data_IF_901749851637
#
_entry.id   IF_901749851637
#
_cell.length_a   1.000
_cell.length_b   1.000
_cell.length_c   1.000
_cell.angle_alpha   90.00
_cell.angle_beta   90.00
_cell.angle_gamma   90.00
#
_symmetry.space_group_name_H-M   'P 1'
#
loop_
_entity.id
_entity.type
_entity.pdbx_description
1 polymer ?
#
# COMPACT_ATOMS: atom_id res chain seq x y z
N UNK A 1 22.41 -9.46 -9.17
CA UNK A 1 22.21 -8.68 -8.61
C UNK A 1 22.57 -7.22 -9.81
N UNK A 2 23.60 -6.52 -9.63
CA UNK A 2 24.55 -5.46 -9.44
C UNK A 2 24.76 -5.40 -10.78
N UNK A 3 24.99 -6.41 -11.49
CA UNK A 3 24.99 -6.90 -13.28
C UNK A 3 23.42 -6.62 -13.57
N UNK A 4 22.93 -7.08 -13.19
CA UNK A 4 21.77 -6.96 -14.07
C UNK A 4 20.94 -5.38 -14.22
N UNK A 5 21.29 -4.51 -12.76
CA UNK A 5 21.32 -3.23 -12.77
C UNK A 5 21.72 -2.56 -13.39
N UNK A 6 23.49 -2.68 -13.82
CA UNK A 6 24.11 -2.07 -14.90
C UNK A 6 23.65 -2.16 -16.30
N UNK A 7 23.34 -3.56 -16.66
CA UNK A 7 22.40 -4.05 -17.91
C UNK A 7 21.53 -3.32 -17.87
N UNK A 8 19.77 -2.86 -16.95
CA UNK A 8 19.14 -1.86 -17.27
C UNK A 8 19.55 -0.86 -17.59
N UNK A 9 20.34 -0.02 -17.04
CA UNK A 9 20.92 1.43 -16.99
C UNK A 9 21.15 1.50 -18.72
N UNK A 10 21.88 0.26 -19.17
CA UNK A 10 22.23 -0.16 -20.67
C UNK A 10 20.37 -0.83 -21.42
N UNK A 11 19.95 -0.46 -21.43
CA UNK A 11 18.12 -0.88 -21.83
C UNK A 11 18.22 -2.53 -22.28
N UNK A 12 18.89 -3.30 -21.43
CA UNK A 12 19.16 -4.49 -21.89
C UNK A 12 17.61 -5.14 -21.49
N UNK A 13 17.24 -5.70 -22.29
CA UNK A 13 15.67 -6.75 -21.95
C UNK A 13 16.03 -7.78 -21.26
N UNK A 14 17.24 -8.00 -20.93
CA UNK A 14 17.31 -9.62 -20.65
C UNK A 14 17.27 -9.31 -19.22
N UNK A 15 18.28 -8.50 -18.76
CA UNK A 15 18.26 -7.30 -17.88
C UNK A 15 16.84 -7.23 -16.90
N UNK A 16 16.39 -5.87 -17.56
CA UNK A 16 14.67 -6.01 -17.15
C UNK A 16 13.93 -7.24 -16.95
N UNK A 17 13.88 -7.43 -17.75
CA UNK A 17 12.56 -9.09 -17.92
C UNK A 17 13.30 -9.56 -16.23
N UNK A 18 14.46 -9.94 -15.81
CA UNK A 18 15.35 -10.61 -14.88
C UNK A 18 14.76 -10.21 -13.52
N UNK A 19 14.87 -8.51 -13.41
CA UNK A 19 14.81 -7.66 -12.48
C UNK A 19 13.12 -7.29 -12.35
N UNK A 20 12.34 -7.65 -13.38
CA UNK A 20 10.91 -7.95 -13.31
C UNK A 20 10.32 -8.74 -12.81
N UNK A 21 10.93 -10.23 -13.29
CA UNK A 21 10.74 -11.43 -12.63
C UNK A 21 10.74 -11.59 -11.28
N UNK A 22 12.20 -11.07 -10.83
CA UNK A 22 12.92 -11.08 -9.62
C UNK A 22 12.22 -10.59 -8.60
N UNK A 23 11.47 -9.11 -8.70
CA UNK A 23 10.83 -8.11 -8.03
C UNK A 23 9.63 -7.85 -8.47
N UNK A 24 8.65 -9.14 -9.08
CA UNK A 24 6.93 -8.55 -9.04
C UNK A 24 6.43 -9.46 -8.15
N UNK A 25 6.75 -10.66 -7.27
CA UNK A 25 6.08 -10.80 -5.94
C UNK A 25 6.10 -9.59 -4.98
N UNK A 26 7.50 -9.34 -4.38
CA UNK A 26 7.55 -7.96 -3.83
C UNK A 26 7.03 -7.16 -3.84
N UNK A 27 7.18 -6.25 -5.10
CA UNK A 27 6.20 -5.02 -5.91
C UNK A 27 4.73 -5.08 -5.90
N UNK A 28 4.28 -6.31 -6.20
CA UNK A 28 2.82 -7.11 -5.70
C UNK A 28 2.17 -6.70 -4.79
N UNK A 29 2.70 -7.69 -3.96
CA UNK A 29 2.80 -7.02 -2.26
C UNK A 29 2.30 -5.74 -1.96
N UNK A 30 2.75 -4.79 -2.39
CA UNK A 30 2.94 -3.09 -1.79
C UNK A 30 1.80 -2.65 -2.55
N UNK A 31 1.71 -2.78 -3.70
CA UNK A 31 0.89 -2.26 -4.43
C UNK A 31 -0.89 -2.97 -4.07
N UNK A 32 -0.87 -4.13 -3.97
CA UNK A 32 -2.03 -4.94 -3.30
C UNK A 32 -2.59 -4.07 -2.03
N UNK A 33 -1.71 -3.49 -1.24
CA UNK A 33 -2.33 -3.06 -0.06
C UNK A 33 -2.59 -1.06 -0.15
N UNK A 34 -2.42 -0.80 -1.44
CA UNK A 34 -2.85 0.28 -1.88
C UNK A 34 -4.29 0.54 -2.55
N UNK A 35 -4.07 -0.57 -3.22
CA UNK A 35 -5.59 -0.96 -4.58
C UNK A 35 -6.46 -1.60 -3.45
N UNK A 36 -7.84 -1.29 -4.49
CA UNK A 36 -9.22 -1.81 -3.73
C UNK A 36 -9.62 -3.17 -4.86
N UNK A 37 -8.55 -2.55 -6.09
CA UNK A 37 -9.23 -3.93 -7.33
C UNK A 37 -7.77 -4.68 -7.59
N UNK A 38 -7.34 -5.89 -8.12
CA UNK A 38 -6.55 -6.59 -8.48
C UNK A 38 -6.37 -5.44 -9.56
N UNK A 39 -6.94 -5.20 -10.41
CA UNK A 39 -6.78 -4.28 -11.77
C UNK A 39 -6.31 -2.96 -11.61
N UNK A 40 -6.46 -2.66 -10.30
CA UNK A 40 -5.92 -0.83 -9.55
C UNK A 40 -4.49 -1.16 -9.19
N UNK A 41 -4.37 -2.62 -8.83
CA UNK A 41 -2.74 -2.87 -7.98
C UNK A 41 -1.94 -3.52 -9.20
N UNK A 42 -2.19 -4.06 -10.62
CA UNK A 42 -1.72 -4.03 -11.49
C UNK A 42 -1.49 -2.65 -12.02
N UNK A 43 -1.97 -1.84 -12.43
CA UNK A 43 -2.12 -0.33 -12.92
C UNK A 43 -0.70 0.32 -12.35
N UNK A 44 -0.73 0.01 -10.78
CA UNK A 44 0.59 1.09 -9.75
C UNK A 44 1.72 0.12 -9.75
N UNK A 45 1.58 -1.48 -10.12
CA UNK A 45 2.77 -2.45 -9.93
C UNK A 45 3.23 -2.05 -11.72
N UNK A 46 2.71 -1.95 -12.97
CA UNK A 46 3.15 -1.58 -14.37
C UNK A 46 3.23 -0.20 -14.55
N UNK A 47 3.11 1.02 -13.85
CA UNK A 47 3.56 2.14 -13.82
C UNK A 47 5.10 2.61 -12.64
N UNK A 48 4.58 1.91 -11.86
CA UNK A 48 5.93 1.30 -10.87
C UNK A 48 7.09 1.14 -11.48
N UNK A 49 7.29 -0.04 -12.54
CA UNK A 49 7.85 -0.51 -13.33
C UNK A 49 8.36 0.23 -14.15
N UNK A 50 7.93 0.62 -14.78
CA UNK A 50 7.89 1.98 -16.08
C UNK A 50 9.08 3.06 -15.63
N UNK A 51 8.73 3.50 -14.13
CA UNK A 51 9.08 4.37 -13.38
C UNK A 51 10.71 4.08 -12.97
N UNK A 52 10.76 2.36 -12.69
CA UNK A 52 12.45 2.15 -11.68
C UNK A 52 12.95 1.78 -13.01
N UNK A 53 12.63 1.03 -14.57
CA UNK A 53 13.34 1.59 -15.19
C UNK A 53 13.90 2.92 -16.42
N UNK A 54 12.65 3.71 -15.83
CA UNK A 54 13.14 4.85 -16.42
C UNK A 54 14.65 5.78 -15.60
N UNK A 55 13.83 5.20 -14.09
CA UNK A 55 14.99 5.66 -13.20
C UNK A 55 16.10 5.55 -12.46
N UNK A 56 16.68 3.70 -13.07
CA UNK A 56 17.38 3.04 -12.60
C UNK A 56 19.11 3.34 -13.00
N UNK A 57 19.05 5.05 -13.84
CA UNK A 57 20.22 4.76 -13.97
C UNK A 57 20.76 6.20 -12.39
N UNK A 58 19.73 6.28 -11.68
CA UNK A 58 19.82 7.18 -10.24
C UNK A 58 19.98 6.48 -8.99
N UNK A 59 19.67 4.87 -9.29
CA UNK A 59 19.86 4.01 -8.28
C UNK A 59 21.46 4.23 -7.35
N UNK A 60 21.74 4.24 -6.48
CA UNK A 60 22.34 4.32 -5.75
C UNK A 60 22.28 3.04 -4.02
N UNK A 61 23.35 2.20 -4.33
CA UNK A 61 23.31 1.34 -3.31
C UNK A 61 22.90 2.21 -1.79
N UNK A 62 22.44 2.01 -0.58
CA UNK A 62 22.17 2.65 0.64
C UNK A 62 23.06 2.09 1.44
N UNK A 63 23.43 0.57 1.12
CA UNK A 63 24.11 -0.52 1.82
C UNK A 63 24.65 -1.14 1.38
N UNK A 64 25.69 -2.21 2.12
CA UNK A 64 26.34 -3.42 1.24
C UNK A 64 25.53 -4.27 1.06
N UNK A 65 24.40 -4.78 1.10
CA UNK A 65 23.73 -5.48 0.89
C UNK A 65 22.82 -4.92 -0.54
N UNK A 66 23.43 -5.11 -1.98
CA UNK A 66 22.72 -4.91 -2.84
C UNK A 66 20.97 -4.92 -2.83
N UNK A 67 21.21 -6.34 -2.69
CA UNK A 67 19.76 -7.02 -2.59
C UNK A 67 18.49 -6.22 -1.41
N UNK A 68 18.66 -6.35 -0.58
CA UNK A 68 18.29 -5.65 0.14
C UNK A 68 17.92 -3.97 -0.07
N UNK A 69 18.80 -3.49 -0.23
CA UNK A 69 19.03 -1.81 -1.00
C UNK A 69 18.10 -1.58 -2.22
N UNK A 70 18.65 -2.65 -3.14
CA UNK A 70 17.41 -2.19 -4.13
C UNK A 70 15.82 -2.68 -4.11
N UNK A 71 15.65 -3.68 -2.65
CA UNK A 71 14.27 -3.86 -2.34
C UNK A 71 13.72 -2.48 -1.60
N UNK A 72 14.50 -1.78 -0.93
CA UNK A 72 14.25 -0.48 -0.14
C UNK A 72 13.81 0.36 -1.73
N UNK A 73 14.66 0.90 -2.13
CA UNK A 73 14.51 1.69 -3.13
C UNK A 73 13.50 1.26 -4.75
N UNK A 74 13.02 0.21 -4.82
CA UNK A 74 12.04 -0.28 -5.68
C UNK A 74 10.32 0.04 -4.44
N UNK A 75 10.48 -0.23 -3.52
CA UNK A 75 9.73 0.12 -2.41
C UNK A 75 9.38 1.35 -2.63
N UNK A 76 10.14 2.57 -2.54
CA UNK A 76 9.76 3.84 -1.81
C UNK A 76 9.30 4.10 -3.72
N UNK A 77 9.34 3.75 -4.65
CA UNK A 77 9.04 4.13 -6.32
C UNK A 77 7.33 3.55 -5.84
N UNK A 78 6.72 2.07 -5.88
CA UNK A 78 5.89 1.12 -5.40
C UNK A 78 4.76 2.58 -5.09
N UNK A 79 5.51 3.02 -3.62
CA UNK A 79 4.46 3.42 -2.63
C UNK A 79 4.48 5.13 -3.19
N UNK A 80 5.29 5.77 -3.73
CA UNK A 80 5.16 6.31 -4.41
C UNK A 80 4.29 6.94 -5.76
N UNK A 81 4.29 5.56 -6.82
CA UNK A 81 2.89 5.63 -7.43
C UNK A 81 1.64 4.94 -7.44
N UNK A 82 1.58 4.72 -5.79
CA UNK A 82 0.33 4.20 -5.71
C UNK A 82 -0.20 5.45 -4.57
N UNK A 83 0.78 6.31 -4.42
CA UNK A 83 0.20 7.32 -4.08
C UNK A 83 -0.37 8.69 -5.05
N UNK A 84 0.41 8.83 -6.28
CA UNK A 84 0.18 9.21 -7.49
C UNK A 84 -0.81 8.75 -8.06
N UNK A 85 -1.23 7.03 -7.47
CA UNK A 85 -2.36 6.57 -8.48
C UNK A 85 -4.02 7.28 -7.63
N UNK A 86 -3.73 7.12 -6.22
CA UNK A 86 -4.59 7.58 -5.95
C UNK A 86 -5.26 9.15 -5.73
N UNK A 87 -4.13 10.17 -5.89
CA UNK A 87 -4.49 11.40 -6.25
C UNK A 87 -5.64 11.76 -7.81
N UNK A 88 -4.81 10.35 -8.86
CA UNK A 88 -5.90 10.76 -9.72
C UNK A 88 -7.33 10.45 -9.24
N UNK A 89 -7.48 9.46 -8.71
CA UNK A 89 -8.71 8.75 -8.42
C UNK A 89 -9.15 9.80 -7.44
N UNK A 90 -8.69 10.46 -6.39
CA UNK A 90 -9.39 11.71 -5.84
C UNK A 90 -9.90 12.60 -6.79
N UNK A 91 -8.80 13.03 -7.76
CA UNK A 91 -9.20 13.97 -8.90
C UNK A 91 -10.87 13.63 -9.37
N UNK A 92 -10.64 12.66 -9.61
CA UNK A 92 -11.50 12.00 -10.85
C UNK A 92 -13.11 11.83 -9.84
N UNK A 93 -12.81 11.93 -8.73
CA UNK A 93 -14.06 11.51 -8.06
C UNK A 93 -15.21 12.84 -7.44
N UNK A 94 -14.34 14.17 -8.01
CA UNK A 94 -14.87 15.34 -7.44
C UNK A 94 -15.00 15.56 -6.00
N UNK A 95 -13.64 15.71 -5.16
CA UNK A 95 -13.91 15.30 -4.07
C UNK A 95 -15.18 14.76 -3.01
N UNK A 96 -16.36 13.81 -3.62
CA UNK A 96 -17.01 12.93 -2.60
C UNK A 96 -16.37 11.95 -1.82
N UNK A 97 -15.37 12.42 -1.29
CA UNK A 97 -15.26 11.24 -0.10
C UNK A 97 -16.45 11.18 0.84
N UNK A 98 -17.29 10.19 0.96
CA UNK A 98 -18.49 9.86 1.76
C UNK A 98 -17.97 10.36 3.17
N UNK A 99 -18.88 11.07 3.60
CA UNK A 99 -18.91 11.17 4.86
C UNK A 99 -19.36 9.48 5.89
N UNK A 100 -19.00 8.71 5.71
CA UNK A 100 -19.57 7.52 6.72
C UNK A 100 -19.22 8.05 8.28
N UNK A 101 -20.89 8.87 8.58
CA UNK A 101 -20.60 9.27 10.13
C UNK A 101 -20.93 7.92 10.81
N UNK A 102 -19.74 7.69 11.53
CA UNK A 102 -19.72 6.26 12.21
C UNK A 102 -19.96 7.27 13.38
N UNK A 103 -20.56 6.77 14.35
CA UNK A 103 -20.66 7.19 16.15
C UNK A 103 -19.51 5.75 16.70
N UNK A 104 -18.54 6.87 17.42
CA UNK A 104 -17.57 6.04 18.33
C UNK A 104 -17.99 5.18 19.52
N UNK A 105 -17.97 4.05 18.64
CA UNK A 105 -18.10 2.80 20.37
C UNK A 105 -16.48 2.20 20.58
N UNK A 106 -16.51 2.34 22.27
CA UNK A 106 -15.37 2.13 23.02
C UNK A 106 -14.73 0.97 22.92
N UNK A 107 -13.47 1.06 23.25
CA UNK A 107 -12.66 0.07 23.12
C UNK A 107 -13.17 -1.52 23.84
N UNK A 108 -13.11 -2.51 22.91
CA UNK A 108 -12.99 -4.12 23.17
C UNK A 108 -11.72 -4.22 22.73
N UNK A 109 -10.64 -4.57 23.40
CA UNK A 109 -9.38 -5.32 22.81
C UNK A 109 -9.82 -7.11 23.35
N UNK A 110 -9.41 -7.68 21.78
CA UNK A 110 -10.50 -8.70 21.87
C UNK A 110 -9.56 -9.53 20.20
N UNK A 111 -9.04 -10.62 20.45
CA UNK A 111 -8.70 -11.78 19.28
C UNK A 111 -7.89 -11.74 18.04
N UNK A 112 -7.34 -10.74 18.11
CA UNK A 112 -6.45 -9.98 16.74
C UNK A 112 -5.33 -10.58 16.99
N UNK A 113 -4.89 -11.90 17.87
CA UNK A 113 -3.47 -12.23 17.75
C UNK A 113 -3.39 -14.01 16.98
N UNK A 114 -5.01 -13.94 16.15
CA UNK A 114 -5.00 -15.13 15.50
C UNK A 114 -5.11 -14.89 13.95
N UNK A 115 -5.59 -13.59 13.58
CA UNK A 115 -5.71 -13.52 12.30
C UNK A 115 -4.38 -13.71 10.96
N UNK A 116 -4.28 -14.13 10.45
CA UNK A 116 -3.95 -14.31 8.82
C UNK A 116 -3.47 -13.20 7.93
N UNK A 117 -2.11 -12.91 7.88
CA UNK A 117 -1.63 -11.76 7.08
C UNK A 117 -3.07 -11.34 5.90
N UNK A 118 -3.24 -12.45 5.25
CA UNK A 118 -4.20 -12.50 3.95
C UNK A 118 -5.80 -11.68 4.39
N UNK A 119 -6.50 -11.90 6.05
CA UNK A 119 -7.04 -11.55 6.40
C UNK A 119 -7.30 -10.22 6.42
N UNK A 120 -6.29 -9.65 6.88
CA UNK A 120 -5.61 -8.39 7.60
C UNK A 120 -5.73 -7.38 6.07
N UNK A 121 -4.83 -8.33 4.96
CA UNK A 121 -4.70 -7.55 3.63
C UNK A 121 -5.85 -7.30 2.96
N UNK A 122 -7.26 -8.10 3.10
CA UNK A 122 -8.82 -8.39 2.34
C UNK A 122 -9.19 -7.03 3.56
N UNK A 123 -9.18 -7.21 4.70
CA UNK A 123 -9.73 -6.16 5.36
C UNK A 123 -9.67 -4.74 5.12
N UNK A 124 -7.82 -4.39 4.80
CA UNK A 124 -7.30 -3.27 4.69
C UNK A 124 -8.10 -3.04 2.81
N UNK A 125 -8.07 -3.68 2.24
CA UNK A 125 -8.54 -3.84 0.81
C UNK A 125 -10.09 -3.20 0.41
N UNK A 126 -10.86 -3.46 1.77
CA UNK A 126 -12.27 -2.57 2.06
C UNK A 126 -12.42 -1.92 2.17
N UNK A 127 -11.14 -1.40 3.02
CA UNK A 127 -11.57 0.43 3.37
C UNK A 127 -11.04 1.38 1.85
N UNK A 128 -12.29 2.24 2.37
CA UNK A 128 -12.13 3.88 1.42
C UNK A 128 -10.95 4.31 0.70
N UNK A 129 -10.55 4.23 -0.38
CA UNK A 129 -9.21 5.23 -0.66
C UNK A 129 -8.52 5.83 0.17
N UNK A 130 -9.35 6.72 0.89
CA UNK A 130 -8.44 7.76 1.83
C UNK A 130 -8.20 6.64 2.87
N UNK A 131 -8.81 6.35 3.28
CA UNK A 131 -8.50 5.78 4.53
C UNK A 131 -7.72 4.43 4.41
N UNK A 132 -7.13 3.82 3.10
CA UNK A 132 -6.73 3.13 3.07
C UNK A 132 -5.23 2.74 2.97
N UNK A 133 -5.18 4.59 2.48
CA UNK A 133 -3.64 5.25 1.50
C UNK A 133 -3.12 5.60 3.00
N UNK A 134 -3.75 6.43 3.98
CA UNK A 134 -3.56 7.08 5.36
C UNK A 134 -3.00 5.87 6.28
N UNK A 135 -3.78 5.04 6.15
CA UNK A 135 -3.44 3.42 6.98
C UNK A 135 -2.10 3.23 6.43
N UNK A 136 -2.04 2.61 5.50
CA UNK A 136 -0.68 2.18 4.67
C UNK A 136 0.37 3.19 4.83
N UNK A 137 0.44 4.43 4.82
CA UNK A 137 1.61 5.28 4.73
C UNK A 137 1.63 5.59 6.50
N UNK A 138 0.52 5.27 7.31
CA UNK A 138 1.21 5.73 8.66
C UNK A 138 1.55 4.69 9.27
N UNK A 139 0.90 3.45 8.99
CA UNK A 139 1.26 1.77 9.87
C UNK A 139 2.54 1.21 8.91
N UNK A 140 2.58 1.08 7.86
CA UNK A 140 3.48 0.42 7.01
C UNK A 140 4.77 1.04 6.64
N UNK A 141 4.47 2.70 6.13
CA UNK A 141 5.74 2.95 5.72
C UNK A 141 5.96 3.91 7.37
N UNK A 142 5.16 4.18 8.29
CA UNK A 142 5.89 4.63 9.45
C UNK A 142 6.07 6.70 9.28
N UNK A 143 5.02 6.92 8.36
CA UNK A 143 5.12 8.54 8.22
C UNK A 143 4.33 9.26 9.40
N UNK A 144 5.10 9.85 9.29
CA UNK A 144 4.10 11.31 10.25
C UNK A 144 2.57 11.70 9.68
N UNK A 145 1.80 11.90 10.04
CA UNK A 145 0.90 12.93 9.62
C UNK A 145 1.03 14.22 9.00
N UNK A 146 2.23 14.52 9.49
CA UNK A 146 2.86 16.11 8.61
C UNK A 146 2.75 15.52 7.30
N UNK A 147 3.95 14.42 7.16
CA UNK A 147 4.47 13.97 5.88
C UNK A 147 3.61 13.69 5.25
N UNK A 148 2.28 13.04 5.42
CA UNK A 148 1.19 12.13 4.66
C UNK A 148 0.07 13.16 4.30
N UNK A 149 0.09 15.04 5.28
CA UNK A 149 -0.54 15.66 4.75
C UNK A 149 0.44 16.24 3.44
N UNK A 150 1.52 17.07 3.59
CA UNK A 150 2.05 17.26 2.15
C UNK A 150 2.07 16.50 1.55
N UNK A 151 2.07 14.95 1.36
CA UNK A 151 1.97 13.79 0.26
C UNK A 151 1.09 13.42 -0.29
N UNK A 152 -0.28 13.77 0.28
CA UNK A 152 -1.28 13.56 -0.06
C UNK A 152 -2.73 14.99 -0.41
N UNK A 153 -1.60 16.13 -0.05
CA UNK A 153 -2.63 17.45 -0.42
C UNK A 153 -3.76 17.26 0.77
N UNK A 154 -4.04 16.84 1.88
CA UNK A 154 -4.74 17.45 2.95
C UNK A 154 -4.32 17.89 3.87
N UNK A 155 -5.33 18.52 4.76
CA UNK A 155 -4.69 19.15 5.97
C UNK A 155 -4.32 17.62 7.30
N UNK A 156 -3.44 17.91 8.23
CA UNK A 156 -3.17 17.24 9.09
C UNK A 156 -4.27 16.54 10.15
N UNK A 157 -4.86 17.43 10.18
CA UNK A 157 -6.38 16.61 11.10
C UNK A 157 -7.02 16.03 10.41
N UNK A 158 -7.42 16.12 9.08
CA UNK A 158 -7.67 15.07 8.07
C UNK A 158 -6.83 14.03 8.12
N UNK A 159 -5.74 13.64 8.10
CA UNK A 159 -5.25 12.56 8.45
C UNK A 159 -5.09 11.60 9.64
N UNK A 160 -5.09 12.52 10.45
CA UNK A 160 -5.32 12.07 12.00
C UNK A 160 -6.80 11.31 12.00
N UNK A 161 -8.07 11.80 11.52
CA UNK A 161 -9.26 11.55 11.34
C UNK A 161 -9.33 10.67 10.37
N UNK A 162 -8.82 10.61 9.34
CA UNK A 162 -8.82 9.00 8.44
C UNK A 162 -8.19 8.00 9.14
N UNK A 163 -7.11 8.46 9.58
CA UNK A 163 -6.22 6.91 10.56
C UNK A 163 -7.19 6.51 11.44
N UNK A 164 -8.10 6.90 12.36
CA UNK A 164 -8.77 6.78 13.08
C UNK A 164 -10.14 5.94 13.02
N UNK A 165 -10.53 6.48 11.56
CA UNK A 165 -11.80 6.01 11.07
C UNK A 165 -11.49 4.61 10.36
N UNK A 166 -10.10 4.95 9.90
CA UNK A 166 -9.63 3.21 9.04
C UNK A 166 -9.39 2.24 10.11
N UNK A 167 -8.58 2.79 11.28
CA UNK A 167 -8.90 1.44 12.80
C UNK A 167 -10.51 1.25 12.95
N UNK A 168 -11.50 1.82 13.41
CA UNK A 168 -12.69 1.75 13.63
C UNK A 168 -13.55 0.76 12.19
N UNK A 169 -13.03 1.41 11.22
CA UNK A 169 -13.60 0.15 9.93
C UNK A 169 -13.14 -1.30 10.23
N UNK A 170 -11.46 -1.17 9.71
CA UNK A 170 -10.99 -2.11 10.27
C UNK A 170 -11.14 -3.47 11.67
N UNK A 171 -11.62 -2.60 12.48
CA UNK A 171 -12.00 -3.59 13.32
C UNK A 171 -13.39 -4.21 13.56
N UNK A 172 -14.24 -3.32 12.32
CA UNK A 172 -15.64 -4.00 12.55
C UNK A 172 -15.75 -4.96 11.17
N UNK A 173 -14.58 -4.57 10.38
CA UNK A 173 -14.96 -6.10 9.10
C UNK A 173 -14.45 -7.43 10.06
N UNK A 174 -12.86 -6.62 10.76
CA UNK A 174 -12.43 -8.18 11.33
C UNK A 174 -13.43 -9.16 11.98
N UNK A 175 -14.20 -7.93 12.93
CA UNK A 175 -14.95 -8.75 13.86
C UNK A 175 -16.13 -9.84 12.91
N UNK A 176 -16.96 -9.29 11.62
CA UNK A 176 -18.05 -9.87 11.12
C UNK A 176 -17.36 -11.22 10.44
N UNK A 177 -15.63 -10.98 9.90
CA UNK A 177 -15.15 -11.93 9.82
C UNK A 177 -14.97 -13.29 10.91
N UNK A 178 -14.78 -12.98 11.78
CA UNK A 178 -14.29 -14.14 13.27
C UNK A 178 -15.94 -14.57 13.35
N UNK A 179 -16.84 -13.63 13.36
CA UNK A 179 -18.30 -13.93 13.70
C UNK A 179 -18.93 -15.37 12.62
N UNK A 180 -18.56 -14.80 11.50
CA UNK A 180 -19.03 -15.82 9.99
C UNK A 180 -18.24 -17.32 9.79
N UNK A 181 -16.80 -17.33 10.63
CA UNK A 181 -16.19 -18.24 10.28
C UNK A 181 -16.58 -19.17 11.80
N UNK A 182 -17.01 -18.38 13.14
CA UNK A 182 -17.47 -19.61 14.01
C UNK A 182 -18.95 -19.93 13.64
N UNK A 183 -19.64 -19.19 13.04
CA UNK A 183 -20.89 -19.58 12.24
C UNK A 183 -20.51 -20.94 11.52
N UNK A 184 -19.34 -21.04 10.85
CA UNK A 184 -19.24 -22.00 9.64
C UNK A 184 -18.67 -22.91 10.37
N UNK A 185 -17.88 -22.78 10.94
CA UNK A 185 -17.22 -23.82 11.84
C UNK A 185 -18.57 -24.72 13.26
N UNK A 186 -19.28 -24.48 13.71
CA UNK A 186 -20.42 -24.14 14.63
C UNK A 186 -21.50 -25.51 14.06
N UNK A 187 -21.29 -25.60 12.67
CA UNK A 187 -22.21 -26.83 11.96
C UNK A 187 -20.95 -27.86 11.62
#
# INVERSE_FOLDING_TARGET
MSEHIAGCVKNNRESQKTIYSSFYGYAMSICDRYSGTNDDAVEILNDGFLKIFKEIHKYQPAYADTVASFKGWVRKIMVYTAIDHYRKIKKHLNGHIDPVTLQVASNQETALDKLSYQEILIAVQRLSPAYRTVFNLFVMEGMSHEEISNKLGIAEGTSKSNLAKARIHLQKILLKQTEQEYKRNAV
#
